data_IF_176029428589
#
_entry.id   IF_176029428589
#
_cell.length_a   1.000
_cell.length_b   1.000
_cell.length_c   1.000
_cell.angle_alpha   90.00
_cell.angle_beta   90.00
_cell.angle_gamma   90.00
#
_symmetry.space_group_name_H-M   'P 1'
#
loop_
_entity.id
_entity.type
_entity.pdbx_description
1 polymer ?
#
# COMPACT_ATOMS: atom_id res chain seq x y z
N UNK A 1 -4.56 -1.35 3.62
CA UNK A 1 -5.52 -0.69 4.28
C UNK A 1 -6.57 -1.69 5.22
N UNK A 2 -7.82 -2.19 5.53
CA UNK A 2 -8.57 -3.12 5.57
C UNK A 2 -10.05 -2.54 6.33
N UNK A 3 -11.01 -3.62 5.93
CA UNK A 3 -11.95 -3.40 6.81
C UNK A 3 -13.15 -4.60 6.69
N UNK A 4 -14.10 -4.24 7.14
CA UNK A 4 -15.12 -5.14 6.92
C UNK A 4 -16.33 -4.87 6.06
N UNK A 5 -17.24 -5.56 4.64
CA UNK A 5 -17.95 -5.06 3.83
C UNK A 5 -18.96 -4.34 4.96
N UNK A 6 -19.20 -3.05 4.17
CA UNK A 6 -20.53 -2.73 4.77
C UNK A 6 -19.94 -1.53 5.47
N UNK A 7 -19.00 -1.71 6.46
CA UNK A 7 -18.64 0.00 6.70
C UNK A 7 -17.92 0.77 5.79
N UNK A 8 -18.50 2.03 6.37
CA UNK A 8 -18.14 3.24 5.30
C UNK A 8 -16.78 3.63 4.96
N UNK A 9 -15.76 3.03 5.97
CA UNK A 9 -14.33 3.52 6.17
C UNK A 9 -13.71 2.31 6.51
N UNK A 10 -12.39 1.59 5.81
CA UNK A 10 -11.30 0.32 6.32
C UNK A 10 -11.35 1.12 8.31
N UNK A 11 -11.48 -0.40 8.67
CA UNK A 11 -11.15 0.02 10.13
C UNK A 11 -9.70 -0.27 10.74
N UNK A 12 -8.81 -0.46 9.60
CA UNK A 12 -7.36 -0.56 10.10
C UNK A 12 -6.49 0.43 8.87
N UNK A 13 -5.78 1.03 9.10
CA UNK A 13 -4.85 1.80 8.04
C UNK A 13 -3.53 1.90 8.72
N UNK A 14 -2.20 1.23 7.96
CA UNK A 14 -1.41 0.76 8.67
C UNK A 14 -0.01 0.74 7.69
N UNK A 15 0.82 1.19 7.70
CA UNK A 15 2.13 0.89 6.77
C UNK A 15 2.49 -0.85 6.33
N UNK A 16 2.81 -0.65 5.16
CA UNK A 16 2.50 -1.80 4.11
C UNK A 16 4.47 -2.17 4.16
N UNK A 17 5.16 -2.74 5.71
CA UNK A 17 6.53 -2.67 5.95
C UNK A 17 6.66 -3.66 7.03
N UNK A 18 7.80 -4.63 7.15
CA UNK A 18 8.08 -5.91 7.70
C UNK A 18 9.25 -5.09 8.45
N UNK A 19 9.59 -5.27 9.33
CA UNK A 19 10.90 -5.07 10.45
C UNK A 19 11.35 -6.18 10.66
N UNK A 20 12.62 -6.45 10.61
CA UNK A 20 13.29 -7.51 11.37
C UNK A 20 14.52 -7.01 12.22
N UNK A 21 14.77 -7.51 13.62
CA UNK A 21 15.68 -7.42 14.48
C UNK A 21 17.74 -7.23 13.90
N UNK A 22 18.60 -6.06 13.80
CA UNK A 22 19.24 -6.33 13.12
C UNK A 22 20.31 -7.20 14.06
N UNK A 23 20.08 -7.25 15.30
CA UNK A 23 20.77 -7.71 16.51
C UNK A 23 20.05 -8.77 16.81
N UNK A 24 19.98 -10.25 17.04
CA UNK A 24 19.81 -11.31 17.63
C UNK A 24 19.85 -11.07 18.98
N UNK A 25 18.68 -10.81 20.02
CA UNK A 25 18.76 -10.55 21.67
C UNK A 25 18.68 -9.38 22.47
N UNK A 26 18.16 -8.42 21.36
CA UNK A 26 17.95 -6.70 22.11
C UNK A 26 16.57 -6.28 22.32
N UNK A 27 15.69 -7.12 21.31
CA UNK A 27 14.36 -7.29 21.20
C UNK A 27 13.23 -8.35 21.74
N UNK A 28 12.39 -8.26 22.12
CA UNK A 28 11.79 -9.64 22.75
C UNK A 28 11.57 -10.60 21.62
N UNK A 29 11.75 -11.51 21.71
CA UNK A 29 11.45 -13.06 20.94
C UNK A 29 10.55 -13.28 19.65
N UNK A 30 10.27 -12.14 19.00
CA UNK A 30 9.33 -11.89 17.98
C UNK A 30 10.40 -11.51 16.71
N UNK A 31 10.20 -12.24 15.14
CA UNK A 31 11.30 -12.95 14.83
C UNK A 31 10.51 -11.64 13.51
N UNK A 32 9.62 -10.66 13.46
CA UNK A 32 9.00 -9.45 13.06
C UNK A 32 7.90 -8.71 13.45
N UNK A 33 8.84 -7.80 13.09
CA UNK A 33 7.62 -6.19 13.34
C UNK A 33 6.71 -6.00 12.14
N UNK A 34 5.37 -5.84 12.04
CA UNK A 34 4.69 -5.22 11.06
C UNK A 34 3.61 -3.82 11.14
N UNK A 35 4.28 -3.13 10.05
CA UNK A 35 3.41 -1.50 10.42
C UNK A 35 3.60 -0.58 11.04
N UNK A 36 2.83 -0.27 12.32
CA UNK A 36 3.26 0.81 12.93
C UNK A 36 3.95 0.24 13.88
N UNK A 37 4.58 -0.76 14.67
CA UNK A 37 5.51 -1.31 15.42
C UNK A 37 6.57 -1.47 14.94
N UNK A 38 6.70 -1.82 13.54
CA UNK A 38 8.10 -1.93 12.61
C UNK A 38 8.71 -0.33 12.73
N UNK A 39 7.51 0.63 11.96
CA UNK A 39 8.14 2.08 12.42
C UNK A 39 8.41 2.83 13.53
N UNK A 40 8.11 2.31 14.74
CA UNK A 40 8.17 3.07 16.07
C UNK A 40 9.44 2.14 16.29
N UNK A 41 9.94 0.88 15.68
CA UNK A 41 11.02 0.34 16.29
C UNK A 41 12.45 0.21 15.34
N UNK A 42 12.53 1.35 13.67
CA UNK A 42 13.48 1.64 12.93
C UNK A 42 14.42 1.81 13.42
N UNK A 43 15.18 1.70 14.64
CA UNK A 43 16.27 1.95 14.58
C UNK A 43 17.09 1.42 15.26
N UNK A 44 16.33 0.12 15.23
CA UNK A 44 17.13 -1.68 15.91
C UNK A 44 16.54 -2.35 14.66
N UNK A 45 15.67 -1.89 13.94
CA UNK A 45 15.33 -2.98 12.82
C UNK A 45 15.52 -2.90 11.35
N UNK A 46 15.42 -3.58 10.27
CA UNK A 46 15.98 -3.58 9.15
C UNK A 46 14.49 -3.58 8.45
N UNK A 47 13.94 -2.44 7.73
CA UNK A 47 12.81 -2.56 7.15
C UNK A 47 12.86 -2.78 5.56
N UNK A 48 11.48 -3.38 5.69
CA UNK A 48 11.88 -3.98 3.93
C UNK A 48 9.87 -3.73 3.60
N UNK A 49 9.66 -3.24 2.37
CA UNK A 49 9.00 -3.46 1.58
C UNK A 49 8.28 -4.20 1.10
N UNK A 50 7.39 -5.41 0.87
CA UNK A 50 7.06 -6.32 -0.17
C UNK A 50 6.21 -6.04 -0.83
N UNK A 51 6.07 -4.58 -1.40
CA UNK A 51 5.25 -4.77 -2.64
C UNK A 51 5.90 -3.25 -2.87
N UNK A 52 6.47 -3.08 -3.86
CA UNK A 52 6.97 -1.93 -5.05
C UNK A 52 6.08 -1.62 -6.32
N UNK A 53 5.69 -0.53 -6.42
CA UNK A 53 5.11 0.09 -7.36
C UNK A 53 3.82 -0.98 -7.79
N UNK A 54 3.13 -1.40 -6.27
CA UNK A 54 1.76 -1.59 -6.39
C UNK A 54 1.93 -3.40 -6.80
N UNK A 55 3.22 -3.99 -6.79
CA UNK A 55 3.39 -5.14 -7.01
C UNK A 55 4.09 -6.02 -6.04
N UNK A 56 3.12 -7.23 -5.58
CA UNK A 56 4.09 -8.15 -4.36
C UNK A 56 5.64 -8.69 -4.92
N UNK A 57 6.63 -7.92 -4.60
CA UNK A 57 7.63 -8.33 -4.84
C UNK A 57 8.84 -9.71 -3.78
N UNK A 58 7.88 -9.63 -2.74
CA UNK A 58 8.33 -10.25 -1.30
C UNK A 58 7.27 -10.95 -0.86
N UNK A 59 7.24 -12.65 -1.47
CA UNK A 59 5.71 -12.91 -0.51
C UNK A 59 5.83 -13.73 0.61
N UNK A 60 6.74 -13.64 1.44
CA UNK A 60 7.05 -14.36 2.41
C UNK A 60 7.04 -13.42 3.51
N UNK A 61 7.13 -11.86 3.23
CA UNK A 61 7.15 -10.65 3.65
C UNK A 61 5.24 -10.29 3.70
N UNK A 62 4.65 -10.46 2.53
CA UNK A 62 3.45 -10.17 2.50
C UNK A 62 2.60 -11.22 2.97
N UNK A 63 2.98 -12.19 3.44
CA UNK A 63 2.55 -12.90 4.43
C UNK A 63 2.08 -12.45 5.82
N UNK A 64 3.16 -12.02 6.23
CA UNK A 64 2.85 -11.86 7.33
C UNK A 64 2.00 -10.24 7.49
N UNK A 65 2.15 -9.31 6.48
CA UNK A 65 1.19 -8.44 6.58
C UNK A 65 -0.06 -9.01 6.60
N UNK A 66 -0.14 -10.05 5.65
CA UNK A 66 -1.31 -10.34 5.94
C UNK A 66 -2.35 -10.76 7.06
N UNK A 67 -1.25 -11.70 7.52
CA UNK A 67 -1.44 -12.63 9.17
C UNK A 67 -1.88 -11.11 9.82
N UNK A 68 -1.14 -10.04 10.13
CA UNK A 68 -1.33 -9.28 11.33
C UNK A 68 -2.72 -8.23 10.64
N UNK A 69 -2.53 -8.07 9.38
CA UNK A 69 -4.11 -7.57 8.94
C UNK A 69 -5.14 -8.49 9.74
N UNK A 70 -5.17 -9.91 9.33
CA UNK A 70 -6.42 -11.15 10.45
C UNK A 70 -6.54 -10.70 11.32
N UNK A 71 -5.23 -10.95 12.08
CA UNK A 71 -5.43 -11.64 13.50
C UNK A 71 -4.77 -10.30 14.58
N UNK A 72 -4.49 -9.63 14.20
CA UNK A 72 -4.10 -8.20 15.04
C UNK A 72 -4.67 -6.96 14.96
N UNK A 73 -4.88 -6.32 13.60
CA UNK A 73 -5.83 -5.36 12.61
C UNK A 73 -7.35 -5.62 13.49
N UNK A 74 -7.99 -6.86 12.30
CA UNK A 74 -9.39 -6.75 12.75
C UNK A 74 -9.56 -8.44 13.45
N UNK A 75 -8.79 -9.20 14.18
CA UNK A 75 -9.22 -10.16 15.18
C UNK A 75 -10.15 -10.62 14.53
N UNK A 76 -10.10 -11.15 13.57
CA UNK A 76 -11.10 -12.49 12.89
C UNK A 76 -9.68 -13.45 12.18
N UNK A 77 -10.45 -14.61 12.16
CA UNK A 77 -10.45 -16.19 11.89
C UNK A 77 -10.39 -15.78 10.45
N UNK A 78 -9.44 -16.10 9.81
CA UNK A 78 -10.10 -16.13 8.04
C UNK A 78 -10.41 -17.08 7.72
N UNK A 79 -10.85 -18.22 8.42
CA UNK A 79 -10.95 -19.44 7.84
C UNK A 79 -12.81 -19.49 7.93
N UNK A 80 -13.08 -18.42 8.56
CA UNK A 80 -14.72 -17.73 8.66
C UNK A 80 -15.68 -16.76 7.94
N UNK A 81 -14.46 -16.27 7.01
CA UNK A 81 -14.29 -15.22 6.12
C UNK A 81 -14.18 -14.91 4.57
N UNK A 82 -15.41 -14.96 3.62
CA UNK A 82 -14.67 -14.46 2.29
C UNK A 82 -14.03 -13.28 2.35
N UNK A 83 -13.08 -12.96 1.28
CA UNK A 83 -11.83 -11.99 1.23
C UNK A 83 -12.23 -11.67 -0.04
N UNK A 84 -12.28 -10.12 -0.14
CA UNK A 84 -11.49 -9.33 -1.21
C UNK A 84 -10.79 -8.92 -0.85
N UNK A 85 -9.81 -8.90 -2.49
CA UNK A 85 -8.34 -8.10 -2.62
C UNK A 85 -8.43 -7.31 -3.36
N UNK A 86 -7.26 -6.67 -3.54
CA UNK A 86 -7.25 -5.73 -4.44
C UNK A 86 -5.58 -5.66 -5.25
N UNK A 87 -5.75 -5.63 -6.31
CA UNK A 87 -4.77 -5.75 -6.85
C UNK A 87 -4.34 -4.20 -7.39
N UNK A 88 -2.93 -4.29 -8.69
CA UNK A 88 -2.62 -3.39 -9.37
C UNK A 88 -3.23 -3.63 -11.05
N UNK A 89 -3.56 -2.97 -11.90
CA UNK A 89 -4.02 -3.01 -12.86
C UNK A 89 -2.78 -3.43 -13.83
N UNK A 90 -2.81 -4.55 -14.47
CA UNK A 90 -1.98 -5.33 -15.28
C UNK A 90 -0.76 -6.24 -14.57
N UNK A 91 -1.32 -6.84 -13.55
CA UNK A 91 -1.01 -7.68 -12.22
C UNK A 91 -0.71 -8.74 -13.44
N UNK A 92 0.68 -9.38 -13.14
CA UNK A 92 1.09 -10.66 -13.69
C UNK A 92 -0.09 -11.84 -13.21
N UNK A 93 -0.36 -12.42 -14.10
CA UNK A 93 -1.53 -13.38 -13.84
C UNK A 93 -0.93 -14.81 -12.58
N UNK A 94 0.41 -15.38 -13.18
CA UNK A 94 1.17 -15.61 -11.76
C UNK A 94 0.82 -14.93 -10.53
N UNK A 95 1.08 -13.49 -10.20
CA UNK A 95 0.94 -12.72 -8.75
C UNK A 95 -0.24 -13.56 -8.44
N UNK A 96 -1.25 -13.21 -9.75
CA UNK A 96 -2.64 -13.27 -9.02
C UNK A 96 -2.75 -14.67 -8.58
N UNK A 97 -2.34 -15.61 -9.24
CA UNK A 97 -2.44 -16.73 -8.55
C UNK A 97 -2.14 -17.41 -7.25
N UNK A 98 -0.63 -16.96 -7.12
CA UNK A 98 -0.01 -16.72 -5.93
C UNK A 98 -0.52 -16.17 -4.95
N UNK A 99 -1.28 -14.95 -4.79
CA UNK A 99 -1.83 -14.31 -3.46
C UNK A 99 -2.77 -15.20 -3.54
N UNK A 100 -3.75 -15.60 -4.38
CA UNK A 100 -4.94 -16.49 -4.26
C UNK A 100 -4.32 -18.17 -3.46
N UNK A 101 -3.40 -18.97 -3.87
CA UNK A 101 -2.68 -19.92 -3.41
C UNK A 101 -2.69 -19.54 -1.98
N UNK A 102 -2.10 -18.59 -1.63
CA UNK A 102 -1.59 -18.71 -0.11
C UNK A 102 -3.41 -17.99 0.45
N UNK A 103 -3.81 -17.31 0.05
CA UNK A 103 -5.08 -17.58 0.54
C UNK A 103 -5.99 -18.45 1.07
N UNK A 104 -6.15 -19.34 0.14
CA UNK A 104 -6.73 -20.72 0.29
C UNK A 104 -5.55 -21.79 1.40
N UNK A 105 -4.68 -21.86 0.62
CA UNK A 105 -3.67 -23.12 1.55
C UNK A 105 -3.43 -22.61 2.94
N UNK A 106 -2.92 -21.45 3.58
CA UNK A 106 -2.31 -20.70 4.41
C UNK A 106 -3.43 -20.18 5.14
N UNK A 107 -4.03 -19.44 4.48
CA UNK A 107 -5.10 -18.71 5.58
C UNK A 107 -6.36 -19.37 5.62
N UNK A 108 -6.35 -20.46 4.70
CA UNK A 108 -7.99 -21.67 5.12
C UNK A 108 -9.22 -20.85 4.61
N UNK A 109 -9.25 -19.57 3.69
CA UNK A 109 -10.36 -18.58 3.80
C UNK A 109 -11.73 -19.67 2.71
N UNK A 110 -12.86 -19.28 3.07
CA UNK A 110 -13.88 -19.99 2.31
C UNK A 110 -13.87 -19.69 0.86
N UNK A 111 -13.58 -18.31 0.61
CA UNK A 111 -14.56 -17.74 -0.77
C UNK A 111 -13.04 -16.70 -1.06
N UNK A 112 -13.01 -16.47 -2.28
CA UNK A 112 -11.92 -14.88 -2.48
C UNK A 112 -12.50 -14.47 -3.32
N UNK A 113 -12.38 -12.85 -4.11
CA UNK A 113 -12.09 -11.99 -4.82
C UNK A 113 -11.15 -11.29 -5.06
N UNK A 114 -10.68 -10.92 -6.77
CA UNK A 114 -9.69 -10.08 -6.82
C UNK A 114 -10.03 -8.88 -7.65
N UNK A 115 -9.77 -7.64 -7.61
CA UNK A 115 -10.61 -6.80 -8.11
C UNK A 115 -9.78 -5.71 -8.30
N UNK A 116 -9.57 -5.03 -9.42
CA UNK A 116 -8.59 -4.39 -10.13
C UNK A 116 -9.26 -2.97 -8.88
N UNK A 117 -7.99 -2.05 -8.63
CA UNK A 117 -8.09 -0.94 -7.26
C UNK A 117 -8.91 0.16 -8.20
N UNK A 118 -8.28 0.92 -9.63
CA UNK A 118 -9.04 1.78 -9.72
C UNK A 118 -10.59 1.26 -10.02
N UNK A 119 -11.02 0.22 -10.68
CA UNK A 119 -12.45 -0.25 -11.01
C UNK A 119 -13.34 -0.08 -9.72
N UNK A 120 -12.60 -0.69 -8.11
CA UNK A 120 -13.67 -0.08 -6.99
C UNK A 120 -13.80 1.39 -6.90
N UNK A 121 -12.65 2.14 -7.36
CA UNK A 121 -12.91 3.74 -6.87
C UNK A 121 -14.05 4.47 -7.92
N UNK A 122 -13.86 3.68 -9.31
CA UNK A 122 -15.17 4.27 -10.09
C UNK A 122 -16.47 3.55 -9.34
N UNK A 123 -16.44 2.42 -9.24
CA UNK A 123 -18.11 1.97 -8.86
C UNK A 123 -18.24 2.83 -7.20
N UNK A 124 -17.46 2.63 -6.80
CA UNK A 124 -17.82 4.00 -4.92
C UNK A 124 -17.99 5.00 -5.81
N UNK A 125 -17.91 5.63 -7.15
CA UNK A 125 -18.10 7.06 -7.11
C UNK A 125 -19.97 6.89 -7.95
N UNK A 126 -20.40 5.74 -8.06
CA UNK A 126 -21.69 5.27 -8.83
C UNK A 126 -21.49 5.23 -10.49
N UNK A 127 -20.50 5.21 -10.93
CA UNK A 127 -20.14 4.97 -12.15
C UNK A 127 -19.70 3.70 -12.65
N UNK A 128 -20.22 3.20 -13.67
CA UNK A 128 -19.62 2.32 -14.57
C UNK A 128 -18.64 2.64 -15.63
N UNK A 129 -18.64 3.53 -16.42
CA UNK A 129 -17.97 4.05 -17.98
C UNK A 129 -17.33 5.42 -16.57
N UNK A 130 -16.31 5.83 -17.01
CA UNK A 130 -15.09 6.85 -16.98
C UNK A 130 -13.24 6.28 -16.66
N UNK A 131 -12.73 7.52 -16.32
CA UNK A 131 -11.33 7.05 -16.22
C UNK A 131 -10.57 7.38 -15.18
N UNK A 132 -10.37 6.62 -14.64
CA UNK A 132 -9.68 6.85 -13.58
C UNK A 132 -8.17 6.75 -13.03
N UNK A 133 -8.15 8.57 -12.84
CA UNK A 133 -6.72 8.49 -11.79
C UNK A 133 -6.17 8.28 -10.88
N UNK A 134 -5.39 7.08 -10.54
CA UNK A 134 -5.22 6.51 -9.40
C UNK A 134 -3.60 6.96 -9.08
N UNK A 135 -3.27 7.51 -8.06
CA UNK A 135 -1.97 8.29 -7.60
C UNK A 135 -2.21 7.23 -6.03
N UNK A 136 -0.89 6.80 -6.14
CA UNK A 136 -0.44 6.29 -4.52
C UNK A 136 1.07 6.84 -4.33
N UNK A 137 0.95 5.68 -3.40
CA UNK A 137 2.78 5.78 -2.59
C UNK A 137 3.70 5.86 -3.98
N UNK A 138 3.58 5.12 -4.67
CA UNK A 138 4.38 4.19 -5.56
C UNK A 138 4.24 4.28 -7.01
N UNK A 139 2.95 4.73 -7.37
CA UNK A 139 2.94 4.45 -8.84
C UNK A 139 1.45 5.64 -9.14
N UNK A 140 1.89 6.19 -9.94
CA UNK A 140 0.20 6.90 -11.00
C UNK A 140 0.05 6.48 -11.77
N UNK A 141 -1.56 5.46 -11.74
CA UNK A 141 -1.63 4.99 -13.27
C UNK A 141 -3.16 6.11 -13.74
N UNK A 142 -3.72 5.77 -15.16
CA UNK A 142 -4.94 6.32 -15.59
C UNK A 142 -5.26 5.28 -16.26
N UNK A 143 -6.41 4.97 -15.90
CA UNK A 143 -7.31 3.56 -16.11
C UNK A 143 -8.54 3.69 -16.56
N UNK A 144 -8.66 3.85 -18.06
CA UNK A 144 -10.06 3.92 -18.86
C UNK A 144 -10.92 2.54 -18.31
N UNK A 145 -12.44 2.41 -17.83
CA UNK A 145 -13.23 1.82 -17.86
C UNK A 145 -14.25 1.86 -18.42
N UNK A 146 -14.50 0.79 -19.15
CA UNK A 146 -16.15 0.88 -19.56
C UNK A 146 -17.12 -0.43 -19.83
N UNK A 147 -18.06 0.20 -19.40
CA UNK A 147 -19.71 -0.93 -18.40
C UNK A 147 -18.84 -1.55 -17.31
N UNK A 148 -17.95 -1.25 -16.38
CA UNK A 148 -17.29 -2.28 -15.81
C UNK A 148 -16.31 -2.70 -16.24
N UNK A 149 -15.82 -2.80 -17.10
CA UNK A 149 -14.67 -3.54 -17.63
C UNK A 149 -13.39 -2.59 -17.85
N UNK A 150 -12.20 -2.81 -17.41
CA UNK A 150 -10.98 -2.10 -17.48
C UNK A 150 -10.53 -2.29 -18.94
N UNK A 151 -10.03 -1.53 -19.72
CA UNK A 151 -9.37 -1.41 -21.31
C UNK A 151 -8.00 -1.41 -20.90
N UNK A 152 -7.19 -2.50 -20.95
CA UNK A 152 -5.47 -2.51 -20.39
C UNK A 152 -4.79 -2.24 -21.48
N UNK A 153 -5.16 -2.00 -22.93
CA UNK A 153 -4.59 -1.16 -23.65
C UNK A 153 -4.56 0.02 -23.97
N UNK A 154 -5.41 0.76 -23.16
CA UNK A 154 -5.72 2.38 -22.94
C UNK A 154 -5.17 2.38 -21.89
N UNK A 155 -4.25 1.56 -20.93
CA UNK A 155 -4.14 1.84 -19.43
C UNK A 155 -2.80 2.53 -19.33
N UNK A 156 -2.21 3.68 -18.90
CA UNK A 156 -1.19 4.48 -18.87
C UNK A 156 -0.42 4.63 -17.16
N UNK A 157 0.88 3.99 -17.50
CA UNK A 157 1.16 4.06 -15.67
C UNK A 157 2.70 5.53 -16.17
N UNK A 158 2.47 6.11 -14.75
CA UNK A 158 3.90 6.75 -14.38
C UNK A 158 4.16 6.36 -12.48
N UNK A 159 5.76 6.06 -13.46
CA UNK A 159 6.88 5.92 -12.12
C UNK A 159 6.72 6.78 -11.43
N UNK A 160 5.87 7.92 -10.92
CA UNK A 160 5.85 9.16 -10.06
C UNK A 160 4.53 9.36 -9.09
N UNK A 161 4.87 9.48 -7.82
CA UNK A 161 3.68 9.57 -6.93
C UNK A 161 4.04 10.20 -5.70
N UNK A 162 3.83 9.72 -4.78
CA UNK A 162 3.57 10.29 -3.41
C UNK A 162 5.05 10.06 -3.00
N UNK A 163 5.58 8.68 -2.81
CA UNK A 163 7.02 9.08 -2.41
C UNK A 163 8.54 9.72 -3.39
N UNK A 164 7.94 9.98 -4.33
CA UNK A 164 8.65 10.77 -5.74
C UNK A 164 8.20 12.47 -4.99
N UNK A 165 7.32 12.66 -4.69
CA UNK A 165 7.13 14.34 -4.66
C UNK A 165 7.66 14.48 -2.82
N UNK A 166 7.48 13.00 -1.98
CA UNK A 166 8.24 13.28 -0.57
C UNK A 166 9.93 13.83 -0.45
N UNK A 167 10.23 12.70 -1.52
CA UNK A 167 12.05 13.03 -2.03
C UNK A 167 12.30 14.21 -2.72
N UNK A 168 11.57 14.57 -3.40
CA UNK A 168 11.27 16.18 -3.63
C UNK A 168 11.52 17.40 -3.36
N UNK A 169 10.50 17.29 -1.98
CA UNK A 169 9.97 17.98 -1.39
C UNK A 169 11.61 17.84 -0.14
N UNK A 170 12.40 16.76 0.10
CA UNK A 170 14.18 16.75 1.16
C UNK A 170 15.24 17.23 0.17
N UNK A 171 14.76 17.41 -1.13
CA UNK A 171 15.68 17.89 -1.63
C UNK A 171 15.82 19.78 -2.04
N UNK A 172 14.40 20.15 -1.98
CA UNK A 172 14.35 21.86 -1.95
C UNK A 172 13.95 22.03 -0.41
N UNK A 173 14.10 21.29 0.42
CA UNK A 173 14.10 21.80 1.90
C UNK A 173 15.65 21.58 2.73
N UNK A 174 16.71 20.69 1.54
CA UNK A 174 18.11 20.76 1.65
C UNK A 174 18.58 22.43 1.25
N UNK A 175 17.56 22.77 -0.06
CA UNK A 175 18.25 23.52 -0.26
C UNK A 175 18.72 24.96 0.07
N UNK A 176 17.11 25.39 1.33
CA UNK A 176 17.08 25.99 2.23
C UNK A 176 17.69 25.88 3.63
N UNK A 177 18.00 25.23 3.49
CA UNK A 177 19.72 24.20 4.72
C UNK A 177 19.09 23.62 6.11
N UNK A 178 18.05 22.80 5.32
CA UNK A 178 17.10 21.87 6.24
C UNK A 178 17.79 20.67 5.96
N UNK A 179 18.28 19.38 6.79
CA UNK A 179 19.28 18.33 6.21
C UNK A 179 18.25 17.49 6.71
N UNK A 180 17.54 16.48 5.89
CA UNK A 180 16.72 15.44 6.72
C UNK A 180 17.29 14.19 5.56
N UNK A 181 18.27 13.69 6.71
CA UNK A 181 19.32 12.45 5.96
C UNK A 181 18.72 11.03 6.40
N UNK A 182 18.47 10.85 7.65
CA UNK A 182 17.64 9.75 8.18
C UNK A 182 16.33 9.46 7.78
N UNK A 183 15.87 8.16 8.15
CA UNK A 183 14.78 7.18 7.56
C UNK A 183 13.82 7.88 8.42
N UNK A 184 14.01 8.30 9.35
CA UNK A 184 13.10 8.80 10.87
C UNK A 184 12.34 10.53 9.94
N UNK A 185 13.33 11.36 9.67
CA UNK A 185 13.39 12.23 8.94
C UNK A 185 12.46 12.76 7.82
N UNK A 186 12.94 11.63 7.03
CA UNK A 186 11.83 11.70 5.88
C UNK A 186 10.48 11.48 6.36
N UNK A 187 10.32 10.66 7.02
CA UNK A 187 8.66 10.85 7.53
C UNK A 187 8.12 12.00 7.97
N UNK A 188 9.26 12.81 8.91
CA UNK A 188 8.54 14.23 8.99
C UNK A 188 8.21 14.97 7.87
N UNK A 189 9.35 14.75 6.68
CA UNK A 189 9.08 16.05 5.42
C UNK A 189 7.95 15.05 4.54
N UNK A 190 7.38 13.40 4.83
CA UNK A 190 5.99 12.94 4.56
C UNK A 190 4.71 13.70 5.27
N UNK A 191 5.01 14.06 6.19
CA UNK A 191 4.08 14.80 7.07
C UNK A 191 3.95 16.41 7.04
N UNK A 192 4.94 17.08 6.77
CA UNK A 192 5.06 18.01 6.48
C UNK A 192 3.98 18.55 4.78
N UNK A 193 4.64 17.17 3.82
CA UNK A 193 3.79 17.45 2.51
C UNK A 193 2.18 17.31 2.67
N UNK A 194 2.01 16.38 3.56
CA UNK A 194 0.60 16.25 3.74
C UNK A 194 -0.09 17.55 4.14
N UNK A 195 0.40 18.10 4.80
CA UNK A 195 -0.37 18.89 6.16
C UNK A 195 -0.44 20.17 5.56
N UNK A 196 1.07 20.46 4.53
CA UNK A 196 1.38 21.94 4.14
C UNK A 196 1.47 22.23 2.65
N UNK A 197 1.50 21.10 1.80
CA UNK A 197 1.77 21.17 0.35
C UNK A 197 -0.01 21.67 -0.09
N UNK A 198 0.32 21.89 -1.06
CA UNK A 198 -1.25 22.18 -2.14
C UNK A 198 -0.66 22.27 -4.08
N UNK A 199 -1.80 22.18 -4.28
CA UNK A 199 -1.57 22.38 -6.10
C UNK A 199 -2.18 23.79 -6.39
N UNK A 200 -1.20 24.97 -6.87
CA UNK A 200 -1.90 25.66 -7.42
C UNK A 200 -2.27 25.66 -8.61
N UNK A 201 -3.23 26.95 -9.02
CA UNK A 201 -4.08 26.73 -10.43
C UNK A 201 -2.64 26.95 -11.41
N UNK A 202 -2.43 28.29 -11.27
CA UNK A 202 -1.53 28.59 -11.90
C UNK A 202 0.00 28.69 -10.80
N UNK A 203 1.17 28.14 -11.65
CA UNK A 203 2.58 27.77 -11.03
C UNK A 203 3.32 28.70 -11.31
N UNK A 204 3.39 29.85 -12.28
CA UNK A 204 3.86 31.23 -12.88
C UNK A 204 3.68 32.32 -12.16
N UNK A 205 2.68 32.46 -11.73
CA UNK A 205 2.37 33.79 -11.07
C UNK A 205 2.47 33.94 -9.66
#
# INVERSE_FOLDING_TARGET
>A
MAGFAGDDAPRAVFSSIVGRPRQQGIVGQRDAYVGDAAQRERGILTLKYPIEHGIVTNWDDMEKIWHHTFYNELKVKPTAQPVLLTEVALNPGENRKKMVEIMFEKFGIPATYVEIQPVLALYASGLTTGIVLASGDDVTCAIPIHEGYALPNATQFLDIAGRDLTEHLVNILLERGYSFITTAEREIVRDIKEKLCYVALDFEQ
#
